data_IF_924854601366
#
_entry.id   IF_924854601366
#
_cell.length_a   1.000
_cell.length_b   1.000
_cell.length_c   1.000
_cell.angle_alpha   90.00
_cell.angle_beta   90.00
_cell.angle_gamma   90.00
#
_symmetry.space_group_name_H-M   'P 1'
#
loop_
_entity.id
_entity.type
_entity.pdbx_description
1 polymer ?
#
# COMPACT_ATOMS: atom_id res chain seq x y z
N UNK A 1 32.48 14.86 -34.28
CA UNK A 1 30.71 14.10 -34.19
C UNK A 1 31.20 12.91 -32.92
N UNK A 2 32.19 12.10 -32.59
CA UNK A 2 32.74 11.13 -32.02
C UNK A 2 33.11 11.64 -30.55
N UNK A 3 33.87 13.15 -30.79
CA UNK A 3 34.09 13.37 -29.24
C UNK A 3 33.20 14.34 -28.67
N UNK A 4 32.15 14.59 -29.35
CA UNK A 4 30.61 15.15 -28.94
C UNK A 4 29.81 13.95 -28.52
N UNK A 5 29.66 13.19 -28.63
CA UNK A 5 29.36 11.82 -28.67
C UNK A 5 30.13 11.40 -26.89
N UNK A 6 31.01 11.72 -27.00
CA UNK A 6 31.78 11.03 -25.58
C UNK A 6 31.83 11.76 -24.72
N UNK A 7 31.65 13.70 -24.78
CA UNK A 7 31.75 14.29 -23.70
C UNK A 7 30.13 14.24 -23.34
N UNK A 8 29.27 14.08 -24.37
CA UNK A 8 27.88 13.52 -24.00
C UNK A 8 27.36 12.24 -22.90
N UNK A 9 27.97 11.51 -23.28
CA UNK A 9 28.31 10.47 -22.30
C UNK A 9 28.56 10.14 -20.70
N UNK A 10 29.90 10.91 -20.94
CA UNK A 10 30.76 11.02 -19.86
C UNK A 10 29.66 12.29 -18.88
N UNK A 11 29.23 13.15 -19.86
CA UNK A 11 27.91 13.99 -18.63
C UNK A 11 26.94 12.83 -18.38
N UNK A 12 26.40 12.12 -18.78
CA UNK A 12 25.49 10.77 -18.57
C UNK A 12 25.56 10.15 -17.34
N UNK A 13 26.83 9.66 -17.36
CA UNK A 13 27.57 8.93 -16.14
C UNK A 13 27.91 9.46 -15.04
N UNK A 14 28.42 10.98 -15.18
CA UNK A 14 28.01 12.05 -14.05
C UNK A 14 26.84 12.83 -13.54
N UNK A 15 25.99 12.31 -14.50
CA UNK A 15 24.50 12.47 -13.98
C UNK A 15 24.22 11.20 -13.34
N UNK A 16 23.68 10.58 -13.67
CA UNK A 16 23.84 9.34 -13.52
C UNK A 16 24.07 8.82 -11.81
N UNK A 17 25.67 9.36 -11.65
CA UNK A 17 26.30 8.96 -10.16
C UNK A 17 25.78 10.03 -9.32
N UNK A 18 25.65 11.36 -9.82
CA UNK A 18 24.73 12.51 -9.30
C UNK A 18 23.37 12.08 -9.02
N UNK A 19 22.58 11.70 -9.14
CA UNK A 19 21.14 10.78 -9.25
C UNK A 19 21.26 10.04 -7.96
N UNK A 20 22.00 9.76 -7.54
CA UNK A 20 22.49 8.66 -6.37
C UNK A 20 21.17 7.63 -6.95
N UNK A 21 21.86 6.96 -8.05
CA UNK A 21 20.72 5.63 -8.93
C UNK A 21 21.77 4.08 -8.25
N UNK A 22 22.65 4.68 -7.42
CA UNK A 22 23.22 3.40 -6.32
C UNK A 22 22.20 3.29 -5.15
N UNK A 23 21.26 2.74 -5.80
CA UNK A 23 20.36 1.33 -4.81
C UNK A 23 19.43 1.80 -3.57
N UNK A 24 19.67 2.96 -3.24
CA UNK A 24 18.68 3.93 -2.48
C UNK A 24 17.96 4.83 -2.39
N UNK A 25 16.72 5.14 -2.91
CA UNK A 25 15.73 6.64 -1.84
C UNK A 25 14.43 5.41 -2.05
N UNK A 26 14.26 5.29 -0.43
CA UNK A 26 13.04 4.86 -0.16
C UNK A 26 11.65 5.32 -0.44
N UNK A 27 11.27 4.54 -0.53
CA UNK A 27 9.37 5.17 -0.96
C UNK A 27 9.81 6.36 -1.81
N UNK A 28 9.59 6.52 -3.31
CA UNK A 28 9.06 7.00 -3.99
C UNK A 28 7.63 7.67 -4.21
N UNK A 29 7.42 9.18 -3.11
CA UNK A 29 5.66 9.14 -2.89
C UNK A 29 5.83 9.44 -4.42
N UNK A 30 4.71 8.94 -5.34
CA UNK A 30 4.07 9.46 -6.33
C UNK A 30 2.54 9.97 -6.17
N UNK A 31 2.36 11.07 -6.78
CA UNK A 31 1.06 12.11 -6.32
C UNK A 31 0.38 11.94 -7.67
N UNK A 32 -0.99 11.63 -7.46
CA UNK A 32 -1.76 12.18 -8.96
C UNK A 32 -2.30 13.29 -8.11
N UNK A 33 -1.65 14.16 -9.32
CA UNK A 33 -2.38 15.50 -9.37
C UNK A 33 -3.40 16.03 -10.56
N UNK A 34 -4.59 15.87 -10.66
CA UNK A 34 -5.27 16.53 -11.46
C UNK A 34 -6.18 17.76 -11.20
N UNK A 35 -5.99 19.06 -11.61
CA UNK A 35 -6.89 20.14 -11.48
C UNK A 35 -8.25 20.37 -12.40
N UNK A 36 -8.69 20.66 -11.43
CA UNK A 36 -10.33 20.97 -12.01
C UNK A 36 -10.79 22.31 -11.95
N UNK A 37 -11.46 22.87 -12.71
CA UNK A 37 -12.07 24.46 -12.48
C UNK A 37 -13.66 23.99 -13.46
N UNK A 38 -14.15 24.92 -12.29
CA UNK A 38 -15.85 24.75 -13.09
C UNK A 38 -16.15 26.46 -13.28
N UNK A 39 -16.64 26.68 -14.54
CA UNK A 39 -17.12 28.06 -15.17
C UNK A 39 -17.78 28.68 -14.66
N UNK A 40 -17.71 30.01 -14.17
CA UNK A 40 -18.78 31.65 -14.29
C UNK A 40 -17.90 32.32 -14.63
N UNK A 41 -18.45 32.66 -16.21
CA UNK A 41 -17.48 33.85 -17.07
C UNK A 41 -16.38 35.02 -16.19
N UNK A 42 -15.09 34.61 -16.02
CA UNK A 42 -14.22 35.67 -15.97
C UNK A 42 -12.57 34.69 -16.01
N UNK A 43 -11.51 35.45 -16.86
CA UNK A 43 -10.47 34.09 -16.60
C UNK A 43 -9.79 33.16 -16.80
N UNK A 44 -9.59 32.03 -17.07
CA UNK A 44 -9.76 30.59 -17.06
C UNK A 44 -7.82 30.58 -15.74
N UNK A 45 -8.37 29.66 -15.04
CA UNK A 45 -7.29 29.66 -14.18
C UNK A 45 -6.57 28.67 -14.76
N UNK A 46 -6.81 27.32 -15.39
CA UNK A 46 -5.95 26.36 -15.70
C UNK A 46 -5.24 26.19 -16.98
N UNK A 47 -6.66 26.94 -17.52
CA UNK A 47 -6.65 26.35 -19.48
C UNK A 47 -6.41 24.86 -20.06
N UNK A 48 -5.35 25.01 -20.92
CA UNK A 48 -5.14 23.54 -20.89
C UNK A 48 -4.96 22.18 -19.85
N UNK A 49 -4.52 22.97 -18.58
CA UNK A 49 -4.44 21.63 -17.93
C UNK A 49 -5.25 21.20 -17.22
N UNK A 50 -7.15 22.02 -17.53
CA UNK A 50 -8.21 21.89 -16.66
C UNK A 50 -8.23 20.07 -17.25
N UNK A 51 -8.93 19.52 -16.03
CA UNK A 51 -9.18 18.15 -16.24
C UNK A 51 -8.01 17.46 -16.87
N UNK A 52 -7.11 17.45 -16.87
CA UNK A 52 -5.57 16.86 -17.18
C UNK A 52 -5.08 15.90 -15.80
N UNK A 53 -4.76 14.84 -16.10
CA UNK A 53 -4.48 14.02 -14.60
C UNK A 53 -2.69 13.49 -14.68
N UNK A 54 -1.94 14.15 -13.82
CA UNK A 54 -0.39 13.60 -13.91
C UNK A 54 0.32 12.94 -12.92
N UNK A 55 0.99 11.66 -12.80
CA UNK A 55 1.78 11.14 -11.72
C UNK A 55 3.15 12.49 -11.48
N UNK A 56 3.19 12.82 -10.60
CA UNK A 56 4.57 13.60 -10.26
C UNK A 56 5.04 12.78 -9.05
N UNK A 57 6.40 12.77 -9.40
CA UNK A 57 7.91 11.72 -8.24
C UNK A 57 8.15 13.31 -7.86
N UNK A 58 7.81 12.92 -6.73
CA UNK A 58 8.58 13.90 -5.44
C UNK A 58 10.33 13.65 -5.23
N UNK A 59 11.13 14.04 -4.48
CA UNK A 59 12.29 13.85 -4.10
C UNK A 59 11.75 13.12 -2.42
N UNK A 60 12.64 12.19 -2.28
CA UNK A 60 12.57 11.60 -0.94
C UNK A 60 11.39 11.07 -0.27
N UNK A 61 11.15 11.35 0.96
CA UNK A 61 9.86 11.29 1.82
C UNK A 61 8.92 12.13 1.66
N UNK A 62 8.89 13.31 0.65
CA UNK A 62 7.75 14.09 0.70
C UNK A 62 6.01 13.66 0.93
N UNK A 63 5.77 13.94 2.11
CA UNK A 63 4.30 13.55 2.62
C UNK A 63 3.13 14.44 1.45
N UNK A 64 2.19 14.35 1.78
CA UNK A 64 0.77 14.49 1.25
C UNK A 64 0.56 15.76 1.64
N UNK A 65 0.71 16.36 2.83
CA UNK A 65 0.39 17.71 3.38
C UNK A 65 1.49 18.74 2.73
N UNK A 66 3.16 18.32 3.24
CA UNK A 66 3.62 18.89 2.28
C UNK A 66 3.72 19.74 0.59
N UNK A 67 3.80 18.47 -0.40
CA UNK A 67 3.25 18.77 -1.26
C UNK A 67 1.73 19.89 -1.78
N UNK A 68 0.60 19.65 -0.70
CA UNK A 68 -0.02 19.83 -1.16
C UNK A 68 -0.60 21.61 -0.57
N UNK A 69 0.68 21.72 0.68
CA UNK A 69 0.78 22.99 1.08
C UNK A 69 1.77 23.63 -0.44
N UNK A 70 2.81 23.07 -0.76
CA UNK A 70 3.71 23.75 -2.14
C UNK A 70 2.76 23.83 -3.07
N UNK A 71 1.71 23.39 -3.78
CA UNK A 71 0.84 23.50 -4.54
C UNK A 71 -0.17 24.64 -4.28
N UNK A 72 -0.57 24.62 -2.89
CA UNK A 72 -1.57 25.60 -2.52
C UNK A 72 -1.03 27.83 -2.56
N UNK A 73 0.90 27.26 -2.55
CA UNK A 73 1.30 28.50 -2.58
C UNK A 73 1.77 28.51 -3.95
N UNK A 74 1.98 27.78 -4.75
CA UNK A 74 2.30 27.90 -6.30
C UNK A 74 1.44 28.11 -7.30
N UNK A 75 0.27 27.84 -6.21
CA UNK A 75 -1.17 28.09 -7.46
C UNK A 75 -1.73 29.66 -6.91
N UNK A 76 -1.88 29.79 -6.02
CA UNK A 76 -2.14 31.05 -4.73
C UNK A 76 -1.36 32.08 -5.06
N UNK A 77 0.02 32.01 -5.58
CA UNK A 77 1.01 33.25 -6.00
C UNK A 77 0.37 33.73 -7.33
N UNK A 78 -0.47 33.05 -8.31
CA UNK A 78 -0.77 33.02 -9.54
C UNK A 78 -2.61 33.43 -8.86
N UNK A 79 -3.08 33.44 -8.39
CA UNK A 79 -4.86 33.40 -8.45
C UNK A 79 -5.53 34.01 -7.38
N UNK A 80 -4.79 34.12 -6.09
CA UNK A 80 -4.78 34.43 -4.78
C UNK A 80 -5.09 32.94 -3.63
N UNK A 81 -4.54 32.74 -2.80
CA UNK A 81 -4.45 31.75 -2.16
C UNK A 81 -5.51 31.42 -1.57
N UNK A 82 -6.52 32.20 -1.29
CA UNK A 82 -8.03 31.87 -1.21
C UNK A 82 -8.74 31.51 -2.18
N UNK A 83 -8.28 31.23 -3.52
CA UNK A 83 -9.04 30.90 -4.54
C UNK A 83 -8.68 29.38 -5.13
N UNK A 84 -7.87 28.96 -4.59
CA UNK A 84 -6.60 27.76 -4.51
C UNK A 84 -7.43 26.54 -3.14
N UNK A 85 -8.06 25.06 -3.86
CA UNK A 85 -8.32 24.39 -2.60
C UNK A 85 -7.97 22.71 -2.89
N UNK A 86 -7.67 22.30 -2.05
CA UNK A 86 -7.07 20.88 -2.46
C UNK A 86 -8.46 20.25 -1.58
N UNK A 87 -8.68 18.90 -2.81
CA UNK A 87 -9.36 17.92 -2.74
C UNK A 87 -8.58 16.49 -1.86
N UNK A 88 -9.20 16.43 -1.13
CA UNK A 88 -8.05 15.54 -0.36
C UNK A 88 -8.85 14.01 -0.13
N UNK A 89 -10.06 13.84 -1.01
CA UNK A 89 -10.84 12.55 -1.07
C UNK A 89 -9.84 12.26 -2.63
N UNK A 90 -9.83 11.22 -2.53
CA UNK A 90 -9.24 9.99 -3.48
C UNK A 90 -10.08 9.68 -4.39
N UNK A 91 -11.54 9.97 -4.22
CA UNK A 91 -12.81 9.23 -5.45
C UNK A 91 -12.47 10.20 -6.68
N UNK A 92 -13.01 9.38 -7.95
CA UNK A 92 -13.03 10.31 -9.21
C UNK A 92 -14.10 11.70 -9.01
N UNK A 93 -13.53 12.58 -9.08
CA UNK A 93 -14.44 13.86 -8.90
C UNK A 93 -15.33 13.96 -10.10
N UNK A 94 -16.65 14.16 -9.49
CA UNK A 94 -17.65 15.14 -9.84
C UNK A 94 -17.49 16.73 -10.34
N UNK A 95 -16.87 16.94 -11.23
CA UNK A 95 -16.61 18.20 -11.85
C UNK A 95 -17.54 19.23 -11.36
N UNK A 96 -19.50 18.44 -12.21
CA UNK A 96 -20.40 19.09 -11.76
C UNK A 96 -21.30 19.64 -10.26
N UNK A 97 -20.21 18.78 -8.87
CA UNK A 97 -20.25 19.43 -7.88
C UNK A 97 -19.32 20.43 -7.36
N UNK A 98 -18.14 20.72 -7.78
CA UNK A 98 -17.33 21.52 -7.65
C UNK A 98 -17.62 23.02 -7.75
N UNK A 99 -17.53 24.05 -6.74
CA UNK A 99 -17.56 24.91 -6.63
C UNK A 99 -17.41 25.96 -8.00
N UNK A 100 -17.32 26.76 -8.53
CA UNK A 100 -16.93 27.01 -9.98
C UNK A 100 -15.88 28.52 -9.65
N UNK A 101 -16.15 28.74 -8.54
CA UNK A 101 -14.84 29.99 -7.66
C UNK A 101 -13.63 29.90 -7.44
N UNK A 102 -13.61 28.50 -7.13
CA UNK A 102 -12.35 28.33 -7.13
C UNK A 102 -11.17 27.01 -7.65
N UNK A 103 -10.01 26.76 -7.70
CA UNK A 103 -9.47 26.21 -8.19
C UNK A 103 -9.08 25.07 -7.77
N UNK A 104 -9.92 23.67 -8.13
CA UNK A 104 -9.44 22.92 -6.95
C UNK A 104 -8.60 21.78 -7.55
N UNK A 105 -7.58 21.18 -6.72
CA UNK A 105 -6.63 20.20 -6.78
C UNK A 105 -6.73 19.51 -5.97
N UNK A 106 -7.01 17.84 -6.65
CA UNK A 106 -6.56 17.02 -6.23
C UNK A 106 -5.57 16.24 -6.00
N UNK A 107 -5.05 15.81 -4.64
CA UNK A 107 -3.77 15.18 -4.12
C UNK A 107 -4.10 13.56 -3.62
N UNK A 108 -3.65 12.84 -4.62
CA UNK A 108 -3.68 10.98 -3.92
C UNK A 108 -2.39 10.79 -4.07
N UNK A 109 -1.96 9.86 -3.06
CA UNK A 109 -1.11 9.28 -2.95
C UNK A 109 -0.85 7.78 -3.90
N UNK A 110 -0.03 7.27 -4.62
CA UNK A 110 0.05 6.16 -5.30
C UNK A 110 1.45 5.66 -5.21
N UNK A 111 1.60 4.28 -5.16
CA UNK A 111 2.71 3.33 -5.07
C UNK A 111 3.19 2.98 -6.39
N UNK A 112 4.59 2.72 -6.77
CA UNK A 112 4.16 1.99 -8.35
C UNK A 112 3.76 0.48 -8.02
N UNK A 113 2.60 0.16 -9.27
CA UNK A 113 2.54 -0.95 -9.45
C UNK A 113 2.85 -2.22 -10.10
N UNK A 114 2.97 -3.06 -10.02
CA UNK A 114 3.60 -4.78 -10.46
C UNK A 114 2.46 -5.74 -10.21
N UNK A 115 2.30 -6.28 -11.19
CA UNK A 115 1.55 -7.96 -11.28
C UNK A 115 2.32 -8.56 -10.74
N UNK A 116 1.64 -9.89 -10.44
CA UNK A 116 2.52 -10.96 -10.59
C UNK A 116 4.20 -11.68 -10.58
N UNK A 117 4.05 -11.40 -12.05
CA UNK A 117 5.02 -11.88 -12.96
C UNK A 117 5.81 -10.56 -13.04
N UNK A 118 5.87 -9.60 -12.72
CA UNK A 118 6.88 -8.40 -12.63
C UNK A 118 7.61 -9.07 -11.16
N UNK A 119 6.55 -8.73 -10.15
CA UNK A 119 7.03 -9.21 -8.66
C UNK A 119 7.88 -10.22 -8.96
N UNK A 120 8.31 -11.03 -9.49
CA UNK A 120 9.17 -12.18 -9.47
C UNK A 120 10.47 -11.76 -10.75
N UNK A 121 10.04 -10.60 -11.11
CA UNK A 121 11.19 -10.43 -11.91
C UNK A 121 12.35 -9.38 -11.44
N UNK A 122 11.46 -8.36 -10.60
CA UNK A 122 11.78 -6.89 -9.95
C UNK A 122 11.92 -7.39 -8.33
N UNK A 123 13.10 -7.82 -8.17
CA UNK A 123 14.10 -8.21 -6.88
C UNK A 123 14.01 -7.32 -6.25
N UNK A 124 14.87 -6.50 -6.67
CA UNK A 124 15.88 -5.30 -5.47
C UNK A 124 14.61 -3.98 -5.48
N UNK A 125 14.73 -3.35 -4.77
CA UNK A 125 14.39 -1.92 -4.84
C UNK A 125 14.57 -1.23 -5.99
N UNK A 126 16.00 -1.27 -6.23
CA UNK A 126 15.85 -0.32 -7.42
C UNK A 126 15.10 -0.93 -8.87
N UNK A 127 15.16 -1.88 -9.28
CA UNK A 127 14.13 -2.61 -10.30
C UNK A 127 13.02 -2.39 -10.41
N UNK A 128 12.53 -2.27 -8.69
CA UNK A 128 10.81 -1.41 -8.43
C UNK A 128 10.81 0.28 -8.62
N UNK A 129 11.90 0.85 -8.85
CA UNK A 129 11.83 1.95 -8.88
C UNK A 129 12.07 2.81 -10.13
N UNK A 130 12.09 1.49 -10.94
CA UNK A 130 13.39 1.86 -12.37
C UNK A 130 12.42 1.56 -13.46
N UNK A 131 12.25 2.29 -14.60
CA UNK A 131 11.47 2.04 -15.61
C UNK A 131 10.00 1.65 -15.54
N UNK A 132 9.76 2.42 -14.74
CA UNK A 132 8.21 2.18 -14.07
C UNK A 132 6.83 3.33 -14.85
N UNK A 133 5.97 3.02 -15.11
CA UNK A 133 4.99 3.90 -15.73
C UNK A 133 3.84 3.06 -15.24
N UNK A 134 3.35 2.42 -14.31
CA UNK A 134 2.04 1.78 -13.79
C UNK A 134 1.90 2.19 -11.93
N UNK A 135 1.15 2.89 -11.59
CA UNK A 135 0.75 3.38 -10.21
C UNK A 135 -0.83 3.09 -9.79
N UNK A 136 -0.41 2.42 -8.26
CA UNK A 136 -1.77 2.08 -7.79
C UNK A 136 -2.29 3.23 -6.70
N UNK A 137 -3.48 3.07 -6.42
CA UNK A 137 -3.64 3.62 -5.09
C UNK A 137 -5.02 3.00 -4.91
N UNK A 138 -5.68 2.77 -3.13
CA UNK A 138 -6.86 2.04 -2.94
C UNK A 138 -7.53 3.41 -2.16
N UNK A 139 -9.08 3.02 -2.53
CA UNK A 139 -10.27 4.04 -1.75
C UNK A 139 -11.05 2.61 -1.35
N UNK A 140 -11.85 2.77 -0.11
CA UNK A 140 -12.45 1.93 0.50
C UNK A 140 -14.00 2.56 0.42
N UNK A 141 -14.77 1.36 0.00
CA UNK A 141 -15.92 1.72 -0.33
C UNK A 141 -17.27 0.53 0.67
N UNK A 142 -18.29 0.68 1.09
CA UNK A 142 -18.88 -0.58 1.26
C UNK A 142 -19.92 -0.68 0.22
N UNK A 143 -20.85 -1.92 0.60
CA UNK A 143 -22.03 -2.55 -0.55
C UNK A 143 -23.31 -1.35 -0.51
N UNK A 144 -23.22 -0.46 0.49
CA UNK A 144 -24.10 0.49 0.83
C UNK A 144 -23.56 1.87 0.15
N UNK A 145 -22.56 1.90 -0.27
CA UNK A 145 -22.21 3.14 -0.92
C UNK A 145 -21.37 4.33 0.55
N UNK A 146 -21.12 3.72 0.90
CA UNK A 146 -20.17 4.57 2.49
C UNK A 146 -19.37 4.47 1.87
N UNK A 147 -18.03 5.10 2.40
CA UNK A 147 -16.69 5.07 2.37
C UNK A 147 -16.19 3.44 3.70
N UNK A 148 -16.67 3.27 4.41
CA UNK A 148 -16.58 3.09 5.91
C UNK A 148 -17.30 2.13 6.44
N UNK A 149 -17.35 0.80 6.50
CA UNK A 149 -18.36 0.26 7.06
C UNK A 149 -17.90 -1.18 8.26
N UNK A 150 -18.95 -1.83 8.89
CA UNK A 150 -18.52 -3.70 9.46
C UNK A 150 -17.67 -4.10 8.10
N UNK A 151 -16.78 -5.32 8.41
CA UNK A 151 -16.09 -6.31 7.64
C UNK A 151 -16.54 -6.79 6.59
N UNK A 152 -17.95 -6.92 6.96
CA UNK A 152 -18.79 -8.14 5.65
C UNK A 152 -19.05 -7.06 4.84
N UNK A 153 -19.25 -5.49 4.81
CA UNK A 153 -19.65 -4.71 4.03
C UNK A 153 -18.53 -4.15 3.30
N UNK A 154 -17.73 -4.35 3.87
CA UNK A 154 -15.89 -3.27 3.42
C UNK A 154 -15.31 -3.79 2.14
N UNK A 155 -15.61 -2.91 1.20
CA UNK A 155 -14.96 -3.16 -0.06
C UNK A 155 -13.72 -2.28 -0.32
N UNK A 156 -12.82 -2.69 -1.47
CA UNK A 156 -11.95 -1.68 -1.77
C UNK A 156 -11.99 -1.45 -3.39
N UNK A 157 -11.44 -0.42 -3.49
CA UNK A 157 -11.54 -0.23 -5.08
C UNK A 157 -9.83 0.31 -5.04
N UNK A 158 -9.13 -0.71 -5.93
CA UNK A 158 -8.10 -0.33 -6.74
C UNK A 158 -7.83 -0.09 -8.11
N UNK A 159 -7.53 1.40 -8.25
CA UNK A 159 -7.20 1.73 -9.36
C UNK A 159 -5.39 1.87 -10.09
N UNK A 160 -5.48 1.57 -11.02
CA UNK A 160 -4.12 1.71 -11.42
C UNK A 160 -4.04 2.49 -12.66
N UNK A 161 -3.34 3.35 -12.35
CA UNK A 161 -2.89 4.54 -13.74
C UNK A 161 -1.71 3.68 -14.28
N UNK A 162 -1.70 4.44 -16.10
CA UNK A 162 -0.53 4.49 -16.46
C UNK A 162 -0.38 5.21 -17.16
N UNK A 163 1.29 5.87 -16.94
CA UNK A 163 1.58 6.85 -17.85
C UNK A 163 1.80 6.51 -19.44
N UNK A 164 2.29 7.95 -19.91
CA UNK A 164 2.46 8.09 -21.06
C UNK A 164 4.06 7.61 -20.92
N UNK A 165 4.42 7.75 -20.20
CA UNK A 165 6.36 6.95 -20.54
C UNK A 165 6.46 6.76 -18.97
N UNK A 166 7.88 5.76 -18.68
CA UNK A 166 8.59 5.86 -17.43
C UNK A 166 9.31 6.13 -16.87
N UNK A 167 9.02 6.33 -15.68
CA UNK A 167 10.17 7.35 -14.78
C UNK A 167 10.92 5.80 -14.63
N UNK A 168 12.33 6.82 -14.20
CA UNK A 168 12.66 8.21 -14.14
C UNK A 168 12.67 8.76 -15.66
N UNK A 169 12.36 9.88 -15.79
CA UNK A 169 11.89 10.60 -17.59
C UNK A 169 12.53 12.06 -17.36
N UNK A 170 12.41 13.31 -18.09
CA UNK A 170 13.23 14.17 -18.23
C UNK A 170 12.42 14.82 -17.51
N UNK A 171 10.61 14.87 -17.23
CA UNK A 171 10.38 15.71 -16.55
C UNK A 171 9.88 15.45 -15.67
N UNK A 172 9.54 16.16 -14.49
CA UNK A 172 9.21 14.98 -12.97
C UNK A 172 7.26 15.03 -12.94
N UNK A 173 6.87 15.32 -13.84
CA UNK A 173 5.50 14.99 -13.95
C UNK A 173 4.95 14.38 -15.00
N UNK A 174 4.26 13.35 -15.29
CA UNK A 174 4.07 12.85 -16.24
C UNK A 174 2.29 11.92 -16.81
N UNK A 175 1.78 12.58 -17.57
CA UNK A 175 0.38 12.78 -17.87
C UNK A 175 0.21 11.24 -17.91
N UNK A 176 -1.13 10.53 -17.43
CA UNK A 176 -1.77 9.68 -17.35
C UNK A 176 -2.71 9.58 -18.59
N UNK A 177 -2.27 8.14 -19.29
CA UNK A 177 -3.06 8.00 -20.35
C UNK A 177 -4.27 6.37 -20.02
N UNK A 178 -4.11 6.15 -19.57
CA UNK A 178 -4.99 4.88 -19.24
C UNK A 178 -5.05 4.65 -17.59
N UNK A 179 -6.40 4.05 -17.11
CA UNK A 179 -6.60 4.10 -16.09
C UNK A 179 -7.86 2.73 -15.62
N UNK A 180 -7.39 1.70 -15.03
CA UNK A 180 -8.13 0.74 -14.38
C UNK A 180 -8.58 0.58 -13.29
N UNK A 181 -9.67 0.14 -13.14
CA UNK A 181 -10.34 -0.24 -11.73
C UNK A 181 -10.45 -1.52 -11.63
N UNK A 182 -10.19 -2.22 -10.00
CA UNK A 182 -10.45 -3.56 -9.63
C UNK A 182 -11.11 -3.25 -8.33
N UNK A 183 -12.33 -3.72 -8.58
CA UNK A 183 -13.42 -3.63 -7.34
C UNK A 183 -13.17 -4.85 -6.64
N UNK A 184 -12.64 -5.20 -5.07
CA UNK A 184 -12.33 -6.22 -4.23
C UNK A 184 -13.54 -5.81 -3.02
N UNK A 185 -14.39 -7.43 -3.48
CA UNK A 185 -15.33 -7.56 -2.60
C UNK A 185 -14.85 -8.02 -0.79
N UNK A 186 -16.09 -8.26 -0.05
CA UNK A 186 -15.17 -7.79 1.33
C UNK A 186 -14.63 -9.35 1.85
N UNK A 187 -14.87 -10.07 1.38
CA UNK A 187 -13.79 -11.37 1.19
C UNK A 187 -12.46 -11.25 0.09
N UNK A 188 -12.34 -10.52 -0.30
CA UNK A 188 -10.79 -10.49 -1.21
C UNK A 188 -10.23 -9.31 -0.49
N UNK A 189 -11.12 -8.00 0.29
CA UNK A 189 -10.16 -7.44 1.53
C UNK A 189 -9.74 -8.05 2.01
N UNK A 190 -10.63 -9.01 2.92
CA UNK A 190 -9.92 -9.70 3.93
C UNK A 190 -8.68 -10.78 3.57
N UNK A 191 -8.77 -11.25 2.47
CA UNK A 191 -7.38 -12.14 1.76
C UNK A 191 -6.52 -11.12 1.40
N UNK A 192 -6.84 -9.96 1.21
CA UNK A 192 -5.21 -8.83 0.54
C UNK A 192 -4.63 -8.12 2.08
N UNK A 193 -5.34 -8.38 2.91
CA UNK A 193 -5.26 -7.60 4.02
C UNK A 193 -4.35 -8.71 5.25
N UNK A 194 -4.71 -9.73 5.07
CA UNK A 194 -4.25 -11.11 5.78
C UNK A 194 -2.73 -11.19 4.84
N UNK A 195 -2.96 -10.76 3.41
CA UNK A 195 -1.47 -11.16 2.56
C UNK A 195 -0.46 -10.17 2.62
N UNK A 196 -1.25 -9.15 2.62
CA UNK A 196 -0.26 -7.92 3.06
C UNK A 196 0.71 -7.55 4.18
N UNK A 197 -0.19 -8.24 5.30
CA UNK A 197 0.23 -8.31 6.87
C UNK A 197 1.22 -9.41 6.73
N UNK A 198 0.87 -11.05 5.99
CA UNK A 198 1.56 -12.04 5.76
C UNK A 198 2.98 -11.58 5.42
N UNK A 199 3.24 -10.88 4.28
CA UNK A 199 4.38 -10.52 3.45
C UNK A 199 5.09 -9.38 4.51
N UNK A 200 4.48 -8.54 4.64
CA UNK A 200 5.32 -7.70 5.84
C UNK A 200 6.28 -7.99 6.78
N UNK A 201 5.39 -9.11 7.63
CA UNK A 201 6.13 -9.71 8.64
C UNK A 201 7.47 -10.85 7.77
N UNK A 202 6.81 -11.93 6.83
CA UNK A 202 8.18 -12.20 6.40
C UNK A 202 9.14 -11.54 5.70
N UNK A 203 8.94 -10.23 5.46
CA UNK A 203 10.31 -9.47 5.02
C UNK A 203 10.95 -9.22 5.63
N UNK A 204 10.19 -8.76 6.85
CA UNK A 204 11.41 -8.26 8.66
C UNK A 204 12.02 -9.58 8.83
N UNK A 205 11.50 -10.90 8.98
CA UNK A 205 11.75 -12.05 9.46
C UNK A 205 13.32 -12.32 8.65
N UNK A 206 13.18 -12.23 7.28
CA UNK A 206 14.24 -12.72 5.95
C UNK A 206 15.10 -11.85 6.27
N UNK A 207 15.31 -10.73 7.01
CA UNK A 207 16.24 -9.06 6.90
C UNK A 207 17.61 -10.05 7.28
N UNK A 208 18.68 -9.85 6.64
CA UNK A 208 20.36 -10.06 7.20
C UNK A 208 20.40 -9.40 8.76
N UNK A 209 19.59 -7.76 8.34
CA UNK A 209 20.22 -7.21 9.57
C UNK A 209 18.19 -6.94 10.01
N UNK A 210 18.38 -7.63 11.25
CA UNK A 210 16.63 -7.73 11.72
C UNK A 210 16.24 -6.49 12.37
N UNK A 211 15.64 -5.46 12.26
CA UNK A 211 15.21 -4.31 13.08
C UNK A 211 14.19 -4.95 13.92
N UNK A 212 14.65 -4.89 15.46
CA UNK A 212 13.86 -6.27 16.28
C UNK A 212 12.49 -4.84 16.61
N UNK A 213 12.78 -3.75 16.80
CA UNK A 213 11.59 -2.92 17.10
C UNK A 213 10.51 -2.61 15.86
N UNK A 214 11.02 -2.69 14.65
CA UNK A 214 9.67 -2.94 13.63
C UNK A 214 9.49 -4.02 14.02
N UNK A 215 9.86 -5.56 13.93
CA UNK A 215 9.74 -7.22 14.47
C UNK A 215 8.38 -6.77 14.89
N UNK A 216 9.09 -6.51 16.14
CA UNK A 216 8.11 -6.26 17.60
C UNK A 216 6.65 -5.59 17.37
N UNK A 217 6.98 -4.11 16.59
CA UNK A 217 6.17 -3.43 16.23
C UNK A 217 4.61 -4.21 15.24
N UNK A 218 5.26 -4.92 14.19
CA UNK A 218 4.39 -5.49 13.21
C UNK A 218 3.58 -7.02 13.91
N UNK A 219 4.67 -7.40 14.75
CA UNK A 219 4.19 -9.12 15.63
C UNK A 219 3.38 -8.48 16.24
N UNK A 220 3.25 -7.58 17.28
CA UNK A 220 2.55 -7.23 18.24
C UNK A 220 0.72 -6.70 17.66
N UNK A 221 1.03 -6.29 16.37
CA UNK A 221 -0.12 -5.23 15.73
C UNK A 221 -1.21 -6.97 14.74
N UNK A 222 -0.20 -8.05 14.89
CA UNK A 222 -0.82 -9.40 14.48
C UNK A 222 -1.56 -9.90 15.04
N UNK A 223 -1.01 -10.74 16.43
CA UNK A 223 -1.24 -11.39 17.42
C UNK A 223 -1.96 -10.75 18.56
N UNK A 224 -1.27 -9.33 19.23
CA UNK A 224 -1.84 -8.69 20.21
C UNK A 224 -2.96 -7.57 19.59
N UNK A 225 -3.75 -7.45 18.80
CA UNK A 225 -4.55 -6.14 18.33
C UNK A 225 -5.43 -5.63 19.41
N UNK A 226 -5.33 -4.46 20.27
CA UNK A 226 -6.11 -3.65 20.83
C UNK A 226 -7.33 -2.51 20.29
N UNK A 227 -6.74 -2.18 19.36
CA UNK A 227 -8.00 -0.95 18.77
C UNK A 227 -8.43 -1.31 18.02
N UNK A 228 -8.37 -1.59 16.81
CA UNK A 228 -9.00 -2.40 15.85
C UNK A 228 -9.24 -3.72 15.35
N UNK A 229 -10.25 -4.04 14.91
CA UNK A 229 -10.64 -5.09 14.91
C UNK A 229 -10.28 -6.62 14.56
N UNK A 230 -8.58 -6.86 14.11
CA UNK A 230 -7.79 -7.82 14.27
C UNK A 230 -7.65 -8.94 13.26
N UNK A 231 -7.14 -9.73 13.51
CA UNK A 231 -7.08 -11.23 12.02
C UNK A 231 -8.23 -11.85 12.20
N UNK A 232 -8.40 -12.18 13.56
CA UNK A 232 -9.55 -13.26 13.78
C UNK A 232 -11.14 -12.61 13.23
N UNK A 233 -11.27 -11.35 13.41
CA UNK A 233 -12.29 -10.66 13.14
C UNK A 233 -12.91 -10.90 11.06
N UNK A 234 -11.66 -11.25 10.19
CA UNK A 234 -11.90 -11.84 9.07
C UNK A 234 -12.37 -13.35 9.06
N UNK A 235 -11.57 -14.07 10.35
CA UNK A 235 -12.11 -15.16 9.92
C UNK A 235 -12.78 -15.50 10.58
N UNK A 236 -14.06 -15.08 11.45
CA UNK A 236 -15.31 -14.98 11.96
C UNK A 236 -16.60 -14.32 11.01
N UNK A 237 -15.61 -13.68 10.17
CA UNK A 237 -16.59 -13.05 9.15
C UNK A 237 -16.88 -14.02 8.04
N UNK A 238 -15.75 -14.43 7.99
CA UNK A 238 -15.96 -15.30 6.14
C UNK A 238 -15.60 -16.56 6.21
N UNK A 239 -15.01 -17.09 7.17
CA UNK A 239 -14.75 -18.54 7.59
C UNK A 239 -15.67 -19.91 8.50
N UNK A 240 -16.24 -18.87 9.20
CA UNK A 240 -16.99 -20.14 9.82
C UNK A 240 -18.34 -20.76 9.01
N UNK A 241 -18.55 -21.83 9.32
CA UNK A 241 -19.69 -22.81 8.52
C UNK A 241 -20.97 -21.81 8.09
N UNK A 242 -21.43 -21.34 8.72
CA UNK A 242 -23.21 -19.96 8.64
C UNK A 242 -22.55 -19.20 7.86
N UNK A 243 -21.12 -19.00 7.47
CA UNK A 243 -20.83 -17.77 6.93
C UNK A 243 -20.22 -18.17 5.55
N UNK A 244 -19.37 -18.99 5.66
CA UNK A 244 -18.22 -19.23 4.43
C UNK A 244 -19.03 -20.06 3.30
N UNK A 245 -20.88 -20.72 2.99
CA UNK A 245 -21.90 -21.08 2.16
C UNK A 245 -22.05 -20.02 1.38
N UNK A 246 -21.95 -18.50 2.28
CA UNK A 246 -22.29 -17.62 1.49
C UNK A 246 -21.41 -17.15 0.38
N UNK A 247 -20.30 -17.49 0.55
CA UNK A 247 -19.21 -16.83 -0.56
C UNK A 247 -18.60 -18.23 -1.36
N UNK A 248 -18.25 -17.74 -2.66
CA UNK A 248 -17.89 -18.83 -3.67
C UNK A 248 -16.16 -19.70 -3.08
N UNK A 249 -16.32 -21.24 -3.05
CA UNK A 249 -15.63 -21.85 -2.17
C UNK A 249 -14.38 -21.85 -2.19
N UNK A 250 -13.75 -21.41 -3.86
CA UNK A 250 -12.32 -21.14 -4.56
C UNK A 250 -12.33 -19.62 -3.44
N UNK A 251 -12.72 -18.86 -3.13
CA UNK A 251 -12.32 -17.83 -2.25
C UNK A 251 -12.58 -17.80 -0.55
N UNK A 252 -12.89 -18.83 0.03
CA UNK A 252 -13.22 -19.43 1.08
C UNK A 252 -12.27 -19.98 1.33
N UNK A 253 -11.64 -20.97 0.21
CA UNK A 253 -10.38 -21.70 0.75
C UNK A 253 -9.32 -21.24 0.65
N UNK A 254 -9.11 -19.91 -0.70
CA UNK A 254 -7.58 -18.58 -0.59
C UNK A 254 -7.56 -18.38 0.79
N UNK A 255 -8.74 -17.85 1.08
CA UNK A 255 -8.72 -16.99 2.32
C UNK A 255 -7.93 -17.82 3.54
N UNK A 256 -8.64 -19.16 3.67
CA UNK A 256 -7.77 -20.00 4.73
C UNK A 256 -6.50 -20.62 4.48
N UNK A 257 -6.20 -20.78 3.13
CA UNK A 257 -4.56 -20.74 2.85
C UNK A 257 -4.12 -19.82 3.40
N UNK A 258 -4.34 -17.96 3.07
CA UNK A 258 -3.39 -16.86 3.76
C UNK A 258 -3.14 -17.08 4.67
N UNK A 259 -4.45 -17.53 5.68
CA UNK A 259 -4.67 -17.52 7.16
C UNK A 259 -3.47 -18.44 7.96
N UNK A 260 -3.09 -19.73 6.95
CA UNK A 260 -2.61 -20.55 7.17
C UNK A 260 -0.78 -19.90 6.95
N UNK A 261 -0.88 -19.54 5.98
CA UNK A 261 0.26 -18.59 5.84
C UNK A 261 0.73 -17.70 6.69
N UNK A 262 -0.49 -17.04 7.24
CA UNK A 262 0.11 -16.08 7.89
C UNK A 262 0.38 -16.67 9.54
N UNK A 263 -0.27 -17.75 10.45
CA UNK A 263 0.24 -18.66 11.34
C UNK A 263 1.50 -18.55 11.29
N UNK A 264 2.19 -19.03 10.31
CA UNK A 264 3.30 -19.27 9.33
C UNK A 264 4.15 -18.46 9.97
N UNK A 265 4.40 -17.54 9.68
CA UNK A 265 4.80 -16.41 9.54
C UNK A 265 4.53 -15.17 10.99
N UNK A 266 3.55 -15.14 11.61
CA UNK A 266 3.87 -14.82 12.91
C UNK A 266 4.64 -15.97 13.91
N UNK A 267 4.58 -17.44 14.03
CA UNK A 267 5.61 -18.18 14.07
C UNK A 267 6.72 -17.97 13.92
N UNK A 268 7.42 -17.73 12.90
CA UNK A 268 8.86 -17.48 12.46
C UNK A 268 9.39 -16.60 13.33
N UNK A 269 8.22 -15.33 13.08
CA UNK A 269 8.52 -14.07 14.03
C UNK A 269 8.40 -14.18 15.38
N UNK A 270 7.66 -14.93 16.06
CA UNK A 270 8.11 -14.95 17.17
C UNK A 270 9.39 -15.61 17.80
N UNK A 271 9.98 -16.86 17.20
CA UNK A 271 11.05 -17.46 17.11
C UNK A 271 12.47 -16.53 16.91
N UNK A 272 11.88 -16.09 16.08
CA UNK A 272 12.72 -14.42 16.00
C UNK A 272 13.27 -13.99 16.91
N UNK A 273 11.81 -12.80 17.49
CA UNK A 273 12.27 -12.09 18.16
C UNK A 273 12.63 -13.27 19.79
N UNK A 274 12.29 -14.02 19.85
CA UNK A 274 12.69 -14.92 21.23
C UNK A 274 14.26 -14.73 21.18
N UNK A 275 15.13 -14.93 19.94
CA UNK A 275 16.71 -14.75 19.68
C UNK A 275 17.38 -13.35 20.10
N UNK A 276 16.24 -12.44 19.78
CA UNK A 276 17.14 -10.90 19.68
C UNK A 276 16.17 -10.35 21.31
N UNK A 277 15.17 -10.73 22.20
CA UNK A 277 14.79 -9.91 23.34
C UNK A 277 15.75 -10.01 24.19
N UNK A 278 16.22 -9.18 25.01
CA UNK A 278 16.72 -8.87 26.10
C UNK A 278 16.32 -9.09 27.45
N UNK A 279 16.67 -9.20 28.84
CA UNK A 279 16.02 -9.96 29.93
C UNK A 279 14.56 -9.08 30.20
N UNK A 280 15.04 -7.51 30.09
CA UNK A 280 13.51 -6.82 30.16
C UNK A 280 12.40 -6.98 29.24
N UNK A 281 12.52 -7.74 28.28
CA UNK A 281 11.73 -8.02 27.31
C UNK A 281 10.84 -9.34 27.51
N UNK A 282 11.47 -10.32 28.41
CA UNK A 282 10.69 -11.67 28.51
C UNK A 282 9.56 -11.71 28.48
N UNK A 283 8.66 -10.84 29.74
CA UNK A 283 7.38 -10.95 30.02
C UNK A 283 6.83 -10.34 28.80
N UNK A 284 7.07 -9.29 28.25
CA UNK A 284 6.55 -8.91 26.93
C UNK A 284 6.25 -9.90 25.75
N UNK A 285 7.41 -10.95 25.71
CA UNK A 285 7.25 -11.52 24.67
C UNK A 285 6.59 -12.95 25.06
N UNK A 286 6.60 -13.42 26.46
CA UNK A 286 5.86 -14.22 26.84
C UNK A 286 4.32 -13.90 26.74
N UNK A 287 4.27 -12.72 26.99
CA UNK A 287 2.59 -12.41 26.10
C UNK A 287 2.28 -12.33 24.93
N UNK A 288 2.85 -12.26 24.09
CA UNK A 288 3.18 -12.31 22.76
C UNK A 288 3.10 -13.93 22.26
N UNK A 289 3.65 -14.49 22.83
CA UNK A 289 3.44 -16.29 22.77
C UNK A 289 1.97 -16.75 23.20
N UNK A 290 1.39 -16.25 24.42
CA UNK A 290 -0.15 -16.40 24.85
C UNK A 290 -0.94 -15.99 23.79
N UNK A 291 -0.85 -14.60 23.86
CA UNK A 291 -1.49 -14.38 22.10
C UNK A 291 -1.48 -14.88 21.27
N UNK A 292 -0.91 -15.14 20.82
CA UNK A 292 -0.57 -15.83 19.36
C UNK A 292 -1.42 -17.53 19.48
N UNK A 293 -0.78 -18.19 20.86
CA UNK A 293 -1.54 -19.84 20.55
C UNK A 293 -2.83 -19.83 21.12
N UNK A 294 -3.33 -18.68 21.65
CA UNK A 294 -5.27 -18.31 21.71
C UNK A 294 -5.57 -18.23 20.60
N UNK A 295 -5.20 -16.97 19.38
CA UNK A 295 -5.53 -16.88 18.34
C UNK A 295 -5.21 -18.18 17.33
N UNK A 296 -4.60 -18.58 17.20
CA UNK A 296 -4.29 -20.15 16.75
C UNK A 296 -5.37 -20.87 17.09
N UNK A 297 -5.70 -21.13 18.14
CA UNK A 297 -6.83 -22.36 19.16
C UNK A 297 -8.07 -21.75 18.32
N UNK A 298 -8.56 -20.33 18.80
CA UNK A 298 -9.70 -19.81 18.08
C UNK A 298 -9.62 -20.17 16.47
N UNK A 299 -8.72 -19.06 15.55
CA UNK A 299 -8.72 -20.14 13.98
C UNK A 299 -9.05 -21.70 13.94
N UNK A 300 -8.73 -22.24 14.68
CA UNK A 300 -8.54 -23.65 14.48
C UNK A 300 -9.87 -24.14 14.82
N UNK A 301 -10.27 -23.29 15.54
CA UNK A 301 -11.96 -24.05 16.05
C UNK A 301 -13.21 -22.95 15.02
N UNK A 302 -12.66 -21.99 14.60
CA UNK A 302 -13.65 -21.42 13.37
C UNK A 302 -13.43 -22.11 12.18
N UNK A 303 -12.23 -22.65 11.42
CA UNK A 303 -12.05 -23.37 10.07
C UNK A 303 -12.51 -24.80 10.09
N UNK A 304 -12.78 -25.18 11.52
CA UNK A 304 -12.66 -26.76 12.02
C UNK A 304 -11.84 -27.74 11.53
N UNK A 305 -10.87 -27.30 11.05
CA UNK A 305 -9.17 -28.24 10.98
C UNK A 305 -8.47 -27.71 12.54
N UNK A 306 -7.86 -29.11 12.86
CA UNK A 306 -7.25 -29.08 14.03
C UNK A 306 -5.61 -28.52 13.33
N UNK A 307 -5.49 -27.57 14.04
CA UNK A 307 -4.20 -26.77 14.17
C UNK A 307 -3.26 -27.83 14.85
N UNK A 308 -2.24 -28.35 14.43
CA UNK A 308 -1.37 -29.07 15.12
C UNK A 308 -0.37 -27.83 15.27
N UNK A 309 -0.67 -27.45 16.64
CA UNK A 309 0.51 -26.28 17.34
C UNK A 309 1.37 -27.64 17.53
N UNK A 310 2.29 -27.81 16.65
CA UNK A 310 3.96 -28.59 17.33
C UNK A 310 4.69 -26.94 17.78
N UNK A 311 4.67 -26.37 18.77
CA UNK A 311 5.40 -25.64 19.32
C UNK A 311 6.64 -26.37 19.87
N UNK A 312 6.91 -27.33 19.01
CA UNK A 312 8.17 -27.76 19.32
C UNK A 312 9.81 -27.25 19.32
N UNK A 313 10.80 -27.17 20.78
CA UNK A 313 11.64 -26.48 20.75
C UNK A 313 13.13 -26.62 19.78
N UNK A 314 12.66 -26.74 18.45
CA UNK A 314 13.99 -26.86 17.70
C UNK A 314 13.37 -27.24 16.11
N UNK A 315 12.17 -26.88 15.48
CA UNK A 315 12.11 -26.99 14.05
C UNK A 315 10.60 -26.96 13.44
N UNK A 316 10.64 -26.12 12.72
CA UNK A 316 9.51 -25.56 11.96
C UNK A 316 8.06 -25.57 12.32
N UNK A 317 7.20 -24.68 12.18
CA UNK A 317 5.73 -25.17 12.53
C UNK A 317 5.41 -25.87 10.83
N UNK A 318 4.67 -26.59 10.61
CA UNK A 318 3.96 -27.30 10.16
C UNK A 318 2.58 -27.37 9.99
N UNK A 319 1.74 -26.59 9.85
CA UNK A 319 0.49 -26.73 9.13
C UNK A 319 -0.02 -28.10 8.25
N UNK A 320 -0.52 -29.05 9.00
CA UNK A 320 -0.66 -30.45 8.27
C UNK A 320 -2.57 -30.25 8.16
N UNK A 321 -3.07 -31.11 7.33
CA UNK A 321 -4.75 -31.50 6.97
C UNK A 321 -5.01 -32.12 8.10
#
# INVERSE_FOLDING_TARGET
MQEVLLELLEQCVDGLWKAERYEVISEISKLIIPIYEKRREFESFFEEEDGKEYIYKEPKLTGLSEISLRLVKLYGEKFGTENVKIIQDSDKVNVKELDPKYAHIQVTYVKPYFDDKELTERKTEFERNHNINRFVFEAPYTLSGKKQGCIEEQCKRRTILTTSNSFPYVKKRIPINYEQQINLKPIDVATDEIKDKTAELQKLCSSADVDMIQLQLKLQGCVSVQVNAGPLAYARAFLNDSQASKYPPKKVNELKDMFRKFIQACSIALELNERLIKEDQIEYHEGLKSNFRDMVKELSDIIHEQASIRVVENENVIWGP
#
